data_IF_560258108200
#
_entry.id   IF_560258108200
#
_cell.length_a   1.000
_cell.length_b   1.000
_cell.length_c   1.000
_cell.angle_alpha   90.00
_cell.angle_beta   90.00
_cell.angle_gamma   90.00
#
_symmetry.space_group_name_H-M   'P 1'
#
loop_
_entity.id
_entity.type
_entity.pdbx_description
1 polymer ?
#
# COMPACT_ATOMS: atom_id res chain seq x y z
N UNK A 1 -10.96 5.88 42.58
CA UNK A 1 -10.02 7.01 42.12
C UNK A 1 -8.51 6.67 41.51
N UNK A 2 -7.91 5.43 41.80
CA UNK A 2 -6.43 5.15 41.13
C UNK A 2 -6.74 4.87 39.93
N UNK A 3 -8.00 4.55 39.34
CA UNK A 3 -8.06 4.06 37.81
C UNK A 3 -8.54 5.12 37.11
N UNK A 4 -9.00 6.45 37.25
CA UNK A 4 -9.26 7.92 36.87
C UNK A 4 -7.91 8.52 36.75
N UNK A 5 -6.91 8.57 37.65
CA UNK A 5 -5.64 8.89 37.98
C UNK A 5 -4.85 8.33 37.02
N UNK A 6 -4.90 6.86 37.00
CA UNK A 6 -4.38 6.40 35.55
C UNK A 6 -4.72 6.52 34.03
N UNK A 7 -5.94 6.73 34.21
CA UNK A 7 -6.44 7.17 32.47
C UNK A 7 -5.71 8.91 32.56
N UNK A 8 -6.62 9.47 33.14
CA UNK A 8 -5.77 10.95 33.17
C UNK A 8 -4.38 11.11 32.50
N UNK A 9 -3.77 10.65 33.66
CA UNK A 9 -2.02 10.47 33.25
C UNK A 9 -2.20 9.86 32.04
N UNK A 10 -2.52 8.79 31.16
CA UNK A 10 -2.40 9.11 29.98
C UNK A 10 -2.99 9.77 28.98
N UNK A 11 -4.36 9.99 28.98
CA UNK A 11 -4.72 11.35 28.35
C UNK A 11 -3.57 12.68 28.25
N UNK A 12 -2.45 13.03 29.21
CA UNK A 12 -1.98 13.84 29.45
C UNK A 12 -0.54 13.56 28.34
N UNK A 13 -0.40 12.36 28.50
CA UNK A 13 0.89 12.00 27.39
C UNK A 13 0.85 12.25 26.31
N UNK A 14 -0.36 11.37 26.24
CA UNK A 14 -0.92 11.75 24.29
C UNK A 14 -0.64 12.97 24.43
N UNK A 15 -1.64 14.35 24.70
CA UNK A 15 -1.51 15.66 24.48
C UNK A 15 -0.52 15.94 24.50
N UNK A 16 0.40 16.21 25.45
CA UNK A 16 2.20 16.74 25.19
C UNK A 16 2.81 16.11 23.87
N UNK A 17 2.40 14.77 23.67
CA UNK A 17 3.09 14.15 22.52
C UNK A 17 2.54 14.97 21.02
N UNK A 18 1.52 15.20 21.17
CA UNK A 18 0.47 15.84 20.37
C UNK A 18 1.42 17.26 20.27
N UNK A 19 0.62 17.96 21.31
CA UNK A 19 1.73 18.83 21.05
C UNK A 19 3.17 19.67 20.34
N UNK A 20 3.73 18.30 21.09
CA UNK A 20 5.66 18.37 20.65
C UNK A 20 5.85 17.72 18.96
N UNK A 21 4.92 17.15 18.68
CA UNK A 21 5.20 16.52 16.57
C UNK A 21 4.60 18.29 16.18
N UNK A 22 3.80 18.59 16.68
CA UNK A 22 3.09 19.98 16.28
C UNK A 22 4.17 21.04 16.03
N UNK A 23 4.75 21.28 17.35
CA UNK A 23 5.65 22.67 17.87
C UNK A 23 6.73 22.11 16.82
N UNK A 24 7.23 21.24 16.69
CA UNK A 24 8.71 20.67 15.80
C UNK A 24 8.13 20.64 14.51
N UNK A 25 6.66 19.79 13.71
CA UNK A 25 6.37 20.04 12.74
C UNK A 25 6.27 21.39 12.05
N UNK A 26 5.85 21.88 12.31
CA UNK A 26 5.33 23.79 11.96
C UNK A 26 6.59 25.02 12.41
N UNK A 27 7.22 24.34 12.90
CA UNK A 27 8.17 25.17 13.97
C UNK A 27 7.24 26.60 14.63
N UNK A 28 6.76 25.89 15.47
CA UNK A 28 5.47 26.92 16.19
C UNK A 28 6.21 27.31 17.60
N UNK A 29 6.12 28.10 18.18
CA UNK A 29 6.42 28.32 19.48
C UNK A 29 5.20 27.88 20.80
N UNK A 30 5.78 27.19 21.65
CA UNK A 30 4.98 27.06 22.64
C UNK A 30 3.79 26.99 23.18
N UNK A 31 3.55 28.19 23.19
CA UNK A 31 3.02 29.02 23.62
C UNK A 31 1.88 29.29 22.53
N UNK A 32 2.34 29.24 20.93
CA UNK A 32 1.09 29.59 20.08
C UNK A 32 0.90 28.26 19.97
N UNK A 33 1.10 26.87 20.20
CA UNK A 33 0.45 25.56 19.51
C UNK A 33 -0.60 25.78 21.29
N UNK A 34 -0.02 25.79 22.05
CA UNK A 34 -0.49 25.86 23.36
C UNK A 34 -2.03 26.84 23.29
N UNK A 35 -2.47 27.88 22.62
CA UNK A 35 -3.21 28.67 22.39
C UNK A 35 -3.85 28.02 20.98
N UNK A 36 -3.63 27.59 20.26
CA UNK A 36 -4.27 26.66 19.09
C UNK A 36 -4.58 25.13 19.75
N UNK A 37 -4.33 24.45 20.55
CA UNK A 37 -4.23 22.77 20.44
C UNK A 37 -5.79 22.75 21.89
N UNK A 38 -6.64 23.23 21.81
CA UNK A 38 -8.03 23.30 22.62
C UNK A 38 -8.65 22.50 22.24
N UNK A 39 -9.11 21.58 21.32
CA UNK A 39 -9.35 20.91 20.92
C UNK A 39 -10.88 21.64 19.75
N UNK A 40 -10.15 23.03 19.93
CA UNK A 40 -11.37 23.65 18.42
C UNK A 40 -10.80 22.99 17.39
N UNK A 41 -11.66 22.98 16.31
CA UNK A 41 -12.03 22.17 14.83
C UNK A 41 -11.73 23.81 13.88
N UNK A 42 -11.09 23.88 13.05
CA UNK A 42 -10.26 24.96 12.21
C UNK A 42 -10.70 24.53 10.86
N UNK A 43 -11.14 25.67 10.31
CA UNK A 43 -11.35 25.67 8.61
C UNK A 43 -9.82 25.21 7.94
N UNK A 44 -9.77 25.08 6.78
CA UNK A 44 -8.80 25.12 6.28
C UNK A 44 -8.02 26.45 5.81
N UNK A 45 -8.62 27.25 5.77
CA UNK A 45 -7.87 28.90 5.47
C UNK A 45 -7.88 29.38 6.87
N UNK A 46 -8.36 29.07 7.69
CA UNK A 46 -8.02 29.66 9.26
C UNK A 46 -6.46 28.57 9.80
N UNK A 47 -6.44 27.46 9.27
CA UNK A 47 -5.64 26.57 9.35
C UNK A 47 -3.84 27.08 8.59
N UNK A 48 -4.67 27.68 7.46
CA UNK A 48 -3.28 28.26 6.58
C UNK A 48 -2.92 29.43 7.15
N UNK A 49 -3.43 30.20 7.36
CA UNK A 49 -3.45 31.77 8.55
C UNK A 49 -2.56 31.11 10.20
N UNK A 50 -3.08 30.75 10.63
CA UNK A 50 -2.52 29.90 11.89
C UNK A 50 -1.49 29.14 11.57
N UNK A 51 -0.75 29.22 10.58
CA UNK A 51 0.67 28.09 10.21
C UNK A 51 0.91 26.66 10.52
N UNK A 52 -0.94 25.81 10.24
CA UNK A 52 -0.84 24.62 10.59
C UNK A 52 -0.78 23.82 9.17
N UNK A 53 -0.99 24.83 8.00
CA UNK A 53 -1.10 23.85 7.14
C UNK A 53 -0.27 25.37 6.16
N UNK A 54 0.42 24.69 5.04
CA UNK A 54 1.06 25.01 4.06
C UNK A 54 0.90 25.74 2.95
N UNK A 55 -0.89 24.88 2.35
CA UNK A 55 -1.18 25.47 1.24
C UNK A 55 -3.06 24.60 0.92
N UNK A 56 -3.49 25.53 0.72
CA UNK A 56 -4.77 24.59 0.23
C UNK A 56 -5.19 24.63 -1.28
N UNK A 57 -5.71 23.09 -1.48
CA UNK A 57 -5.40 22.39 -2.76
C UNK A 57 -6.31 21.06 -2.67
N UNK A 58 -6.03 20.19 -3.63
CA UNK A 58 -6.70 19.10 -4.21
C UNK A 58 -5.56 18.03 -3.91
N UNK A 59 -6.12 16.66 -4.26
CA UNK A 59 -4.95 15.71 -4.49
C UNK A 59 -4.33 15.69 -5.37
N UNK A 60 -4.65 16.28 -6.57
CA UNK A 60 -3.65 16.58 -7.92
C UNK A 60 -2.46 17.32 -7.75
N UNK A 61 -2.81 18.49 -6.71
CA UNK A 61 -2.14 18.89 -6.62
C UNK A 61 -0.95 19.14 -5.71
N UNK A 62 -1.36 17.97 -4.55
CA UNK A 62 -0.33 17.24 -3.60
C UNK A 62 0.40 16.42 -4.23
N UNK A 63 -0.09 15.87 -5.15
CA UNK A 63 0.65 14.64 -5.88
C UNK A 63 1.61 15.38 -6.59
N UNK A 64 1.29 16.81 -7.21
CA UNK A 64 1.86 17.23 -8.04
C UNK A 64 3.46 18.18 -7.45
N UNK A 65 2.82 18.24 -6.24
CA UNK A 65 3.54 18.63 -5.28
C UNK A 65 5.35 17.89 -4.49
N UNK A 66 4.42 16.44 -4.43
CA UNK A 66 5.31 15.69 -4.14
C UNK A 66 6.49 15.33 -5.26
N UNK A 67 5.96 15.37 -6.19
CA UNK A 67 6.67 14.90 -7.53
C UNK A 67 7.43 15.83 -8.09
N UNK A 68 7.29 17.29 -7.86
CA UNK A 68 8.34 18.31 -7.73
C UNK A 68 9.19 18.23 -6.51
N UNK A 69 8.91 17.88 -5.60
CA UNK A 69 9.73 17.75 -4.36
C UNK A 69 10.72 16.74 -4.37
N UNK A 70 10.49 15.66 -5.16
CA UNK A 70 11.15 14.35 -5.68
C UNK A 70 11.81 14.50 -6.35
N UNK A 71 11.75 15.48 -7.19
CA UNK A 71 12.55 15.82 -8.84
C UNK A 71 12.44 14.80 -9.91
N UNK A 72 10.93 14.33 -9.82
CA UNK A 72 10.38 13.44 -10.68
C UNK A 72 9.42 13.93 -11.40
N UNK A 73 9.31 13.64 -12.73
CA UNK A 73 8.63 14.09 -13.81
C UNK A 73 7.66 13.13 -14.29
N UNK A 74 8.00 11.75 -14.40
CA UNK A 74 7.34 10.67 -14.79
C UNK A 74 7.10 10.22 -13.63
N UNK A 75 5.83 9.75 -13.53
CA UNK A 75 5.60 9.42 -12.17
C UNK A 75 4.07 8.37 -12.60
N UNK A 76 3.76 7.45 -11.70
CA UNK A 76 2.42 6.54 -11.94
C UNK A 76 1.87 6.20 -10.74
N UNK A 77 0.42 7.00 -10.25
CA UNK A 77 -0.53 6.80 -9.44
C UNK A 77 -0.74 5.63 -9.10
N UNK A 78 -0.60 4.83 -8.31
CA UNK A 78 -1.34 3.74 -7.83
C UNK A 78 -2.44 3.94 -5.91
N UNK A 79 -3.48 3.42 -6.47
CA UNK A 79 -3.85 3.36 -5.56
C UNK A 79 -3.86 2.10 -4.68
N UNK A 80 -3.96 2.16 -3.06
CA UNK A 80 -3.66 1.27 -2.35
C UNK A 80 -4.82 1.24 -1.26
N UNK A 81 -4.74 -0.43 -1.08
CA UNK A 81 -4.35 -1.46 -1.04
C UNK A 81 -5.03 -2.29 -2.78
N UNK A 82 -3.75 -2.57 -3.51
CA UNK A 82 -4.09 -3.31 -4.84
C UNK A 82 -5.35 -4.37 -4.80
N UNK A 83 -6.18 -3.91 -5.25
CA UNK A 83 -7.44 -4.96 -5.08
C UNK A 83 -6.94 -6.13 -5.80
N UNK A 84 -6.92 -7.78 -5.65
CA UNK A 84 -6.72 -9.08 -6.36
C UNK A 84 -7.32 -8.80 -7.63
N UNK A 85 -6.16 -8.89 -8.86
CA UNK A 85 -6.80 -9.10 -9.93
C UNK A 85 -7.56 -10.65 -9.99
N UNK A 86 -8.76 -10.14 -10.98
CA UNK A 86 -9.79 -11.74 -11.36
C UNK A 86 -8.50 -13.16 -11.10
N UNK A 87 -7.60 -13.05 -12.35
CA UNK A 87 -6.66 -13.98 -12.31
C UNK A 87 -5.86 -14.03 -11.28
N UNK A 88 -5.45 -13.75 -10.10
CA UNK A 88 -4.57 -13.49 -8.87
C UNK A 88 -5.73 -14.44 -7.93
N UNK A 89 -6.77 -14.04 -7.78
CA UNK A 89 -7.99 -14.91 -7.10
C UNK A 89 -8.47 -16.04 -7.79
N UNK A 90 -8.35 -16.24 -9.06
CA UNK A 90 -8.62 -18.07 -9.73
C UNK A 90 -7.23 -18.50 -9.05
N UNK A 91 -6.49 -17.76 -9.13
CA UNK A 91 -4.99 -18.50 -9.18
C UNK A 91 -4.74 -18.62 -7.44
N UNK A 92 -5.65 -18.04 -6.54
CA UNK A 92 -5.29 -18.45 -5.12
C UNK A 92 -6.16 -19.21 -4.57
N UNK A 93 -7.56 -19.72 -5.37
CA UNK A 93 -8.21 -20.21 -5.40
C UNK A 93 -8.15 -22.15 -5.96
N UNK A 94 -7.28 -22.37 -6.53
CA UNK A 94 -6.78 -23.10 -7.45
C UNK A 94 -5.66 -23.60 -6.89
N UNK A 95 -4.58 -23.06 -6.53
CA UNK A 95 -3.05 -23.54 -5.69
C UNK A 95 -3.33 -23.92 -3.93
N UNK A 96 -4.97 -23.53 -3.80
CA UNK A 96 -5.42 -23.71 -2.36
C UNK A 96 -5.63 -25.22 -2.04
N UNK A 97 -6.10 -25.59 -3.40
CA UNK A 97 -6.39 -27.03 -3.42
C UNK A 97 -5.64 -28.04 -3.95
N UNK A 98 -5.29 -28.21 -4.93
CA UNK A 98 -4.18 -29.20 -5.45
C UNK A 98 -2.31 -29.00 -5.04
N UNK A 99 -1.96 -30.40 -5.41
CA UNK A 99 -0.70 -30.40 -5.17
C UNK A 99 -0.44 -30.56 -6.99
N UNK A 100 -0.04 -29.08 -7.83
CA UNK A 100 -0.08 -29.48 -9.11
C UNK A 100 1.34 -30.38 -9.27
N UNK A 101 0.81 -31.41 -10.21
CA UNK A 101 2.11 -32.07 -10.66
C UNK A 101 1.87 -31.69 -12.26
N UNK A 102 2.83 -31.56 -13.04
CA UNK A 102 3.11 -31.32 -14.19
C UNK A 102 2.91 -32.88 -15.12
N UNK A 103 2.42 -32.91 -16.01
CA UNK A 103 2.48 -34.23 -16.69
C UNK A 103 3.75 -34.58 -17.62
N UNK A 104 4.17 -35.66 -17.52
CA UNK A 104 5.37 -36.18 -18.57
C UNK A 104 4.64 -35.70 -20.09
N UNK A 105 5.24 -35.23 -20.83
CA UNK A 105 6.99 -35.06 -20.98
C UNK A 105 7.35 -33.71 -19.48
N UNK A 106 6.44 -32.85 -19.78
CA UNK A 106 6.59 -31.18 -18.87
C UNK A 106 6.67 -31.59 -17.59
N UNK A 107 7.28 -32.75 -16.59
CA UNK A 107 7.93 -32.72 -15.53
C UNK A 107 9.04 -33.56 -15.76
N UNK A 108 9.58 -33.36 -16.69
CA UNK A 108 11.16 -33.79 -16.91
C UNK A 108 11.42 -32.89 -18.00
N UNK A 109 12.42 -32.02 -17.91
CA UNK A 109 13.30 -31.36 -18.65
C UNK A 109 13.98 -31.74 -19.78
N UNK A 110 14.77 -33.28 -19.13
CA UNK A 110 15.29 -33.85 -20.38
C UNK A 110 14.73 -34.59 -21.36
N UNK A 111 13.37 -34.36 -21.06
CA UNK A 111 12.48 -35.34 -22.56
C UNK A 111 12.33 -33.82 -24.00
N UNK A 112 12.64 -32.81 -23.32
CA UNK A 112 12.53 -31.53 -24.52
C UNK A 112 14.15 -31.55 -25.10
N UNK A 113 14.91 -31.78 -24.60
CA UNK A 113 16.31 -31.77 -25.10
C UNK A 113 16.59 -32.72 -25.78
N UNK A 114 16.24 -34.14 -25.27
CA UNK A 114 16.48 -35.07 -26.02
C UNK A 114 15.39 -35.64 -27.44
N UNK A 115 13.87 -34.97 -27.67
CA UNK A 115 13.33 -34.57 -28.54
C UNK A 115 12.98 -33.38 -29.79
N UNK A 116 14.07 -33.02 -30.23
CA UNK A 116 14.10 -31.65 -31.20
C UNK A 116 13.10 -31.58 -32.16
N UNK A 117 11.95 -32.72 -32.07
CA UNK A 117 11.04 -32.73 -33.15
C UNK A 117 9.53 -32.49 -31.87
N UNK A 118 9.62 -32.37 -30.95
CA UNK A 118 8.62 -32.08 -30.14
C UNK A 118 7.75 -31.27 -30.77
N UNK A 119 8.58 -29.71 -30.55
CA UNK A 119 7.82 -29.01 -31.10
C UNK A 119 7.40 -28.54 -31.94
N UNK A 120 7.89 -29.18 -33.24
CA UNK A 120 7.41 -29.21 -34.73
C UNK A 120 5.55 -30.04 -34.56
N UNK A 121 5.45 -30.91 -33.64
CA UNK A 121 4.33 -31.54 -33.68
C UNK A 121 3.08 -30.15 -33.51
N UNK A 122 3.31 -29.55 -32.43
CA UNK A 122 2.64 -28.54 -32.55
C UNK A 122 2.26 -27.39 -33.59
N UNK A 123 1.44 -27.35 -34.35
CA UNK A 123 1.20 -26.57 -35.71
C UNK A 123 0.72 -25.31 -35.01
N UNK A 124 -0.03 -25.39 -34.66
CA UNK A 124 -0.51 -24.37 -33.97
C UNK A 124 -0.28 -23.57 -32.72
N UNK A 125 -0.20 -22.02 -32.44
CA UNK A 125 0.06 -21.72 -31.04
C UNK A 125 -0.84 -22.37 -30.05
N UNK A 126 -0.82 -23.05 -28.94
CA UNK A 126 -1.79 -23.75 -27.99
C UNK A 126 -1.33 -23.06 -26.67
N UNK A 127 -2.39 -22.61 -25.85
CA UNK A 127 -2.50 -22.58 -24.52
C UNK A 127 -2.91 -23.63 -23.81
N UNK A 128 -2.01 -24.38 -23.74
CA UNK A 128 -2.74 -26.14 -22.76
C UNK A 128 -2.15 -25.50 -21.73
N UNK A 129 -2.87 -25.63 -20.25
CA UNK A 129 -2.30 -25.48 -18.60
C UNK A 129 -1.70 -27.12 -18.68
N UNK A 130 -0.16 -27.65 -18.57
CA UNK A 130 -0.21 -28.77 -18.28
C UNK A 130 -0.01 -29.24 -16.87
N UNK A 131 -1.34 -29.30 -16.58
CA UNK A 131 -1.39 -30.25 -14.47
C UNK A 131 -2.42 -31.21 -15.03
N UNK A 132 -2.06 -32.24 -14.33
CA UNK A 132 -2.68 -33.48 -13.73
C UNK A 132 -3.13 -33.41 -12.64
N UNK A 133 -4.75 -32.71 -12.36
CA UNK A 133 -4.97 -33.19 -11.17
C UNK A 133 -5.36 -34.61 -11.04
N UNK A 134 -4.79 -35.61 -9.88
CA UNK A 134 -5.10 -36.18 -9.35
C UNK A 134 -5.96 -36.01 -8.09
N UNK A 135 -6.73 -37.19 -8.11
CA UNK A 135 -7.93 -37.03 -7.32
C UNK A 135 -7.55 -38.62 -6.50
N UNK A 136 -7.10 -38.40 -4.90
CA UNK A 136 -7.24 -39.25 -3.90
C UNK A 136 -8.66 -39.73 -3.45
#
# INVERSE_FOLDING_TARGET
ELERKRIQKGIYAVYETFKERVQVGRNLSASKVEKLAQGRVWTGSQALEMGLVDKIGGLEEAVEIAANSAGITNYNLVHLPKEKTTIEIIASQLSAQTKLSLPSPFSNYNYMIQNPGFFQTFSKPQVRLPYVISID
#
